data_IF_393362744656
#
_entry.id   IF_393362744656
#
_cell.length_a   1.000
_cell.length_b   1.000
_cell.length_c   1.000
_cell.angle_alpha   90.00
_cell.angle_beta   90.00
_cell.angle_gamma   90.00
#
_symmetry.space_group_name_H-M   'P 1'
#
loop_
_entity.id
_entity.type
_entity.pdbx_description
1 polymer ?
#
# COMPACT_ATOMS: atom_id res chain seq x y z
N UNK A 1 -29.88 -6.37 11.17
CA UNK A 1 -29.54 -5.28 10.87
C UNK A 1 -28.25 -4.49 10.48
N UNK A 2 -27.83 -3.74 9.98
CA UNK A 2 -26.63 -3.29 9.09
C UNK A 2 -25.65 -3.18 10.00
N UNK A 3 -25.77 -2.52 11.05
CA UNK A 3 -24.86 -2.52 12.14
C UNK A 3 -23.97 -3.73 12.93
N UNK A 4 -24.97 -4.94 13.01
CA UNK A 4 -24.29 -6.09 13.51
C UNK A 4 -23.20 -7.19 12.11
N UNK A 5 -23.66 -6.70 10.88
CA UNK A 5 -23.15 -6.82 9.36
C UNK A 5 -21.42 -6.06 9.68
N UNK A 6 -21.53 -5.07 10.00
CA UNK A 6 -20.14 -3.78 10.65
C UNK A 6 -19.73 -4.13 11.20
N UNK A 7 -20.12 -4.23 12.53
CA UNK A 7 -19.79 -4.81 14.37
C UNK A 7 -18.89 -6.49 13.98
N UNK A 8 -18.77 -7.37 12.96
CA UNK A 8 -18.27 -8.26 12.97
C UNK A 8 -17.10 -8.04 11.54
N UNK A 9 -17.05 -6.75 10.40
CA UNK A 9 -16.07 -6.58 9.82
C UNK A 9 -15.04 -7.05 10.15
N UNK A 10 -14.00 -7.77 9.11
CA UNK A 10 -13.10 -8.02 9.40
C UNK A 10 -11.70 -6.96 8.06
N UNK A 11 -10.68 -6.66 8.67
CA UNK A 11 -10.43 -5.48 7.98
C UNK A 11 -9.02 -6.00 6.66
N UNK A 12 -9.16 -7.26 6.78
CA UNK A 12 -7.87 -7.73 6.07
C UNK A 12 -8.89 -8.86 5.09
N UNK A 13 -10.45 -8.44 4.93
CA UNK A 13 -11.31 -9.10 3.67
C UNK A 13 -10.63 -8.52 2.35
N UNK A 14 -10.43 -6.75 2.16
CA UNK A 14 -10.14 -6.63 0.97
C UNK A 14 -9.04 -6.86 0.45
N UNK A 15 -7.35 -6.96 1.13
CA UNK A 15 -6.63 -7.28 0.99
C UNK A 15 -6.55 -8.94 0.54
N UNK A 16 -7.93 -10.11 0.96
CA UNK A 16 -7.89 -11.22 1.00
C UNK A 16 -9.11 -11.25 -0.48
N UNK A 17 -9.44 -10.68 -0.68
CA UNK A 17 -10.46 -10.61 -1.62
C UNK A 17 -9.15 -10.28 -2.99
N UNK A 18 -8.47 -9.25 -2.78
CA UNK A 18 -7.39 -8.54 -3.77
C UNK A 18 -6.65 -9.87 -4.37
N UNK A 19 -5.85 -10.78 -3.24
CA UNK A 19 -5.23 -11.67 -3.14
C UNK A 19 -5.55 -12.77 -4.17
N UNK A 20 -7.20 -13.29 -3.36
CA UNK A 20 -7.67 -14.01 -4.55
C UNK A 20 -8.28 -13.57 -6.04
N UNK A 21 -8.41 -12.55 -6.07
CA UNK A 21 -9.09 -12.60 -7.25
C UNK A 21 -8.27 -12.41 -8.67
N UNK A 22 -8.70 -13.57 -9.30
CA UNK A 22 -8.16 -14.05 -10.66
C UNK A 22 -7.69 -13.12 -11.83
N UNK A 23 -8.52 -11.87 -11.78
CA UNK A 23 -8.69 -10.57 -12.65
C UNK A 23 -7.70 -9.84 -12.51
N UNK A 24 -6.96 -9.62 -11.52
CA UNK A 24 -5.99 -9.00 -10.69
C UNK A 24 -4.72 -9.09 -11.33
N UNK A 25 -3.65 -8.28 -11.66
CA UNK A 25 -2.37 -8.42 -12.07
C UNK A 25 -1.62 -9.37 -11.01
N UNK A 26 -0.85 -10.12 -11.40
CA UNK A 26 0.07 -10.44 -10.58
C UNK A 26 0.93 -9.88 -9.62
N UNK A 27 1.34 -9.10 -9.68
CA UNK A 27 2.22 -7.81 -8.84
C UNK A 27 1.32 -7.39 -7.71
N UNK A 28 -0.09 -6.81 -8.38
CA UNK A 28 -1.13 -6.33 -7.11
C UNK A 28 -1.47 -7.38 -6.56
N UNK A 29 -1.90 -8.94 -6.81
CA UNK A 29 -1.93 -9.94 -5.56
C UNK A 29 -0.84 -9.94 -4.97
N UNK A 30 0.83 -9.61 -5.09
CA UNK A 30 1.55 -9.80 -4.70
C UNK A 30 1.55 -9.17 -3.32
N UNK A 31 2.08 -7.41 -3.81
CA UNK A 31 1.71 -6.57 -2.72
C UNK A 31 0.76 -6.44 -1.68
N UNK A 32 -0.86 -7.20 -2.29
CA UNK A 32 -2.03 -7.19 -1.24
C UNK A 32 -1.16 -8.12 -0.44
N UNK A 33 -0.64 -9.40 -0.69
CA UNK A 33 -0.58 -10.22 0.22
C UNK A 33 0.47 -10.35 0.74
N UNK A 34 1.96 -9.45 0.63
CA UNK A 34 2.76 -8.36 1.65
C UNK A 34 1.92 -7.70 2.40
N UNK A 35 1.09 -7.07 2.01
CA UNK A 35 0.44 -6.21 3.28
C UNK A 35 -0.42 -6.30 4.42
N UNK A 36 -0.98 -7.84 3.47
CA UNK A 36 -1.53 -8.79 4.69
C UNK A 36 -0.90 -8.98 6.18
N UNK A 37 -2.19 -8.20 7.57
CA UNK A 37 -1.64 -8.18 8.44
C UNK A 37 -0.85 -6.93 9.37
N UNK A 38 -1.00 -6.46 8.36
CA UNK A 38 -0.13 -5.01 8.07
C UNK A 38 -0.93 -3.79 9.25
N UNK A 39 -0.66 -3.35 9.88
CA UNK A 39 -1.58 -2.15 10.74
C UNK A 39 -2.47 -1.40 9.83
N UNK A 40 -3.54 -0.72 10.23
CA UNK A 40 -4.64 -0.03 9.50
C UNK A 40 -3.98 1.53 9.17
N UNK A 41 -3.11 1.78 10.26
CA UNK A 41 -2.86 3.30 10.13
C UNK A 41 -1.41 3.80 9.49
N UNK A 42 -0.11 2.64 10.67
CA UNK A 42 1.07 2.80 9.92
C UNK A 42 1.36 1.98 8.56
N UNK A 43 0.60 1.08 8.73
CA UNK A 43 0.64 0.33 6.89
C UNK A 43 0.13 0.87 6.12
N UNK A 44 -0.85 1.87 5.76
CA UNK A 44 -1.39 2.68 5.24
C UNK A 44 -0.13 4.27 4.71
N UNK A 45 0.51 4.64 6.13
CA UNK A 45 1.99 5.71 5.45
C UNK A 45 2.94 5.07 5.05
N UNK A 46 3.33 3.65 5.60
CA UNK A 46 4.20 3.34 4.80
C UNK A 46 4.55 2.85 3.29
N UNK A 47 3.04 2.73 2.66
CA UNK A 47 2.99 1.97 1.00
C UNK A 47 2.92 3.68 0.77
N UNK A 48 2.22 4.81 1.07
CA UNK A 48 2.08 5.91 0.67
C UNK A 48 3.42 6.40 0.63
N UNK A 49 3.97 6.46 1.51
CA UNK A 49 5.34 6.72 1.15
C UNK A 49 6.06 6.23 0.75
N UNK A 50 6.37 5.32 0.26
CA UNK A 50 6.82 3.98 -1.00
C UNK A 50 6.55 4.59 -2.32
N UNK A 51 4.90 4.53 -2.42
CA UNK A 51 4.29 5.09 -3.78
C UNK A 51 4.40 6.47 -3.95
N UNK A 52 4.86 7.47 -3.32
CA UNK A 52 4.59 8.39 -3.25
C UNK A 52 6.79 9.04 -4.06
N UNK A 53 7.61 7.86 -2.84
CA UNK A 53 8.93 8.09 -3.62
C UNK A 53 8.92 7.21 -5.24
N UNK A 54 8.24 6.19 -5.57
CA UNK A 54 8.09 5.99 -6.88
C UNK A 54 7.71 6.74 -7.81
N UNK A 55 6.52 7.57 -7.41
CA UNK A 55 6.26 8.99 -8.69
C UNK A 55 7.19 10.06 -8.42
N UNK A 56 7.91 10.23 -7.70
CA UNK A 56 8.94 11.31 -7.90
C UNK A 56 10.12 10.56 -8.64
N UNK A 57 10.56 9.68 -8.21
CA UNK A 57 11.82 8.97 -9.35
C UNK A 57 10.51 9.04 -10.77
N UNK A 58 9.75 8.48 -10.93
CA UNK A 58 9.06 8.20 -11.98
C UNK A 58 8.87 9.76 -12.95
N UNK A 59 8.69 10.76 -12.29
CA UNK A 59 9.54 12.29 -12.85
C UNK A 59 10.30 12.47 -12.82
N UNK A 60 11.47 12.53 -12.25
CA UNK A 60 12.71 12.76 -12.45
C UNK A 60 13.27 12.46 -13.73
N UNK A 61 12.73 10.72 -14.06
CA UNK A 61 13.06 9.78 -15.13
C UNK A 61 12.86 10.01 -16.44
N UNK A 62 11.38 10.68 -16.24
CA UNK A 62 10.87 11.02 -17.49
C UNK A 62 11.52 12.65 -17.78
N UNK A 63 12.17 13.50 -16.75
CA UNK A 63 12.58 14.80 -17.43
C UNK A 63 14.25 14.56 -17.17
N UNK A 64 14.73 13.41 -17.73
CA UNK A 64 15.91 13.04 -17.89
C UNK A 64 16.98 12.78 -16.66
N UNK A 65 16.13 13.11 -15.47
CA UNK A 65 17.57 13.29 -14.80
C UNK A 65 18.47 12.23 -14.35
N UNK A 66 19.50 12.04 -14.51
CA UNK A 66 20.04 10.52 -14.07
C UNK A 66 21.04 10.82 -13.12
N UNK A 67 20.80 12.34 -12.24
CA UNK A 67 21.74 12.04 -10.86
C UNK A 67 22.12 10.79 -10.32
N UNK A 68 22.86 10.17 -9.66
CA UNK A 68 23.16 9.36 -8.73
C UNK A 68 22.10 9.79 -7.34
N UNK A 69 22.72 11.06 -6.75
CA UNK A 69 22.30 11.96 -6.11
C UNK A 69 21.00 12.90 -5.96
N UNK A 70 20.19 12.18 -6.67
CA UNK A 70 18.78 12.58 -6.65
C UNK A 70 17.86 12.56 -5.54
N UNK A 71 16.51 13.85 -5.09
CA UNK A 71 15.90 13.42 -4.49
C UNK A 71 15.28 12.22 -4.32
N UNK A 72 14.73 11.66 -5.49
CA UNK A 72 13.81 10.44 -5.47
C UNK A 72 14.82 9.48 -4.92
N UNK A 73 16.14 9.36 -5.37
CA UNK A 73 16.92 8.14 -5.43
C UNK A 73 17.66 8.13 -3.46
N UNK A 74 17.75 9.82 -2.98
CA UNK A 74 18.20 9.80 -1.81
C UNK A 74 17.14 9.10 -0.74
N UNK A 75 15.50 9.69 -1.12
CA UNK A 75 14.84 9.01 -0.58
C UNK A 75 14.23 7.53 -0.65
N UNK A 76 14.50 7.36 -1.70
CA UNK A 76 14.07 5.52 -2.12
C UNK A 76 15.40 5.04 -1.00
N UNK A 77 16.63 5.19 -0.88
CA UNK A 77 17.82 4.71 -0.40
C UNK A 77 17.15 4.97 1.20
N UNK A 78 16.84 6.08 1.60
CA UNK A 78 16.43 6.16 3.17
C UNK A 78 15.14 5.07 4.01
N UNK A 79 14.35 5.19 2.69
CA UNK A 79 13.11 4.22 2.86
C UNK A 79 13.52 2.69 3.22
N UNK A 80 14.55 2.31 2.22
CA UNK A 80 15.29 1.25 2.37
C UNK A 80 15.95 0.94 3.66
N UNK A 81 16.87 2.09 3.96
CA UNK A 81 17.89 1.84 5.13
C UNK A 81 16.82 1.55 6.34
N UNK A 82 15.88 1.98 6.60
CA UNK A 82 14.47 2.41 7.89
C UNK A 82 14.45 0.94 8.69
N UNK A 83 14.89 -0.44 7.76
CA UNK A 83 14.59 -1.19 7.58
C UNK A 83 13.07 -1.98 8.56
N UNK A 84 11.84 -1.25 7.95
CA UNK A 84 10.96 -1.66 7.38
C UNK A 84 11.13 -3.12 7.12
N UNK A 85 10.30 -4.16 7.03
CA UNK A 85 10.65 -5.39 6.05
C UNK A 85 9.08 -5.36 5.26
N UNK A 86 8.25 -4.70 5.01
CA UNK A 86 7.27 -4.22 5.03
C UNK A 86 7.34 -3.80 3.68
N UNK A 87 7.83 -2.34 3.94
CA UNK A 87 8.19 -1.74 2.68
C UNK A 87 9.43 -2.24 1.64
N UNK A 88 10.30 -2.80 2.35
CA UNK A 88 11.14 -3.62 1.69
C UNK A 88 10.51 -4.84 0.87
N UNK A 89 9.56 -5.35 1.03
CA UNK A 89 9.02 -6.43 0.49
C UNK A 89 8.35 -6.01 -0.68
N UNK A 90 7.62 -4.74 -0.47
CA UNK A 90 7.10 -4.07 -1.63
C UNK A 90 7.91 -3.46 -2.15
N UNK A 91 9.00 -3.01 -2.03
CA UNK A 91 10.50 -2.53 -3.12
C UNK A 91 10.72 -3.53 -3.81
N UNK A 92 10.82 -4.69 -3.63
CA UNK A 92 11.38 -5.64 -3.89
C UNK A 92 10.27 -6.33 -4.94
N UNK A 93 9.03 -6.43 -4.51
CA UNK A 93 7.63 -6.75 -5.45
C UNK A 93 7.74 -6.03 -6.51
N UNK A 94 8.08 -4.67 -7.06
CA UNK A 94 7.67 -4.04 -7.54
C UNK A 94 9.06 -3.08 -8.77
N UNK A 95 10.81 -3.45 -7.80
CA UNK A 95 11.60 -2.72 -8.57
C UNK A 95 11.75 -3.38 -9.91
N UNK A 96 11.38 -4.21 -9.95
CA UNK A 96 11.91 -4.87 -11.81
C UNK A 96 10.94 -4.49 -12.52
N UNK A 97 9.81 -3.65 -12.30
CA UNK A 97 8.81 -2.74 -12.97
C UNK A 97 9.67 -1.65 -13.58
N UNK A 98 8.78 -1.07 -15.28
CA UNK A 98 8.71 0.30 -15.31
C UNK A 98 8.39 1.41 -13.60
N UNK A 99 9.34 2.22 -13.76
CA UNK A 99 8.60 3.33 -12.46
C UNK A 99 7.32 3.69 -12.19
N UNK A 100 6.72 4.40 -13.32
CA UNK A 100 5.49 4.59 -13.55
C UNK A 100 4.58 3.08 -13.69
N UNK A 101 4.84 2.13 -13.85
CA UNK A 101 4.32 0.83 -13.74
C UNK A 101 4.14 0.76 -12.00
N UNK A 102 5.27 0.81 -11.07
CA UNK A 102 5.58 0.44 -10.08
C UNK A 102 4.63 1.17 -9.49
N UNK A 103 4.77 2.69 -9.59
CA UNK A 103 3.85 3.84 -8.79
C UNK A 103 2.63 3.24 -8.75
N UNK A 104 1.97 2.88 -10.30
CA UNK A 104 0.81 2.93 -10.04
C UNK A 104 0.23 1.62 -9.11
N UNK A 105 1.31 0.65 -9.55
CA UNK A 105 0.43 -0.57 -8.52
C UNK A 105 0.64 -0.07 -6.77
N UNK A 106 1.50 0.52 -6.55
CA UNK A 106 2.17 1.06 -5.19
C UNK A 106 0.63 1.98 -4.77
N UNK A 107 0.14 2.90 -5.25
CA UNK A 107 -1.03 4.05 -5.54
C UNK A 107 -1.79 3.12 -5.58
N UNK A 108 -2.28 1.93 -6.34
CA UNK A 108 -3.66 1.17 -5.81
C UNK A 108 -2.95 0.83 -4.72
N UNK A 109 -2.32 0.15 -4.31
CA UNK A 109 -2.29 -0.55 -2.64
C UNK A 109 -2.74 0.61 -1.58
N UNK A 110 -1.90 2.02 -1.91
CA UNK A 110 -2.23 2.96 -0.73
C UNK A 110 -4.08 2.63 -1.00
N UNK A 111 -4.33 2.88 -1.43
CA UNK A 111 -6.08 3.49 -1.71
C UNK A 111 -6.52 2.09 -1.51
N UNK A 112 -6.41 1.06 -1.51
CA UNK A 112 -7.12 -0.07 -0.58
C UNK A 112 -6.91 -0.18 0.77
N UNK A 113 -5.49 -0.33 1.05
CA UNK A 113 -4.95 0.53 2.39
C UNK A 113 -5.65 1.64 3.11
N UNK A 114 -5.90 2.47 2.78
CA UNK A 114 -6.62 3.69 3.01
C UNK A 114 -8.17 3.24 2.88
N UNK A 115 -9.06 2.62 2.16
CA UNK A 115 -10.20 2.24 2.54
C UNK A 115 -10.36 1.35 3.70
N UNK A 116 -9.40 0.22 3.66
CA UNK A 116 -9.45 0.03 5.74
C UNK A 116 -9.34 0.22 6.39
N UNK A 117 -8.51 1.63 6.29
CA UNK A 117 -8.12 2.15 7.65
C UNK A 117 -9.39 3.18 7.96
N UNK A 118 -10.09 3.72 6.60
CA UNK A 118 -11.41 4.75 6.77
C UNK A 118 -12.66 3.98 7.30
N UNK A 119 -12.44 2.47 7.26
CA UNK A 119 -13.49 1.69 7.65
C UNK A 119 -13.59 1.25 9.22
N UNK A 120 -12.77 1.92 9.97
CA UNK A 120 -12.20 1.99 11.50
C UNK A 120 -13.26 2.51 12.12
N UNK A 121 -13.77 3.50 12.09
CA UNK A 121 -14.88 4.68 12.59
C UNK A 121 -15.87 4.19 12.29
N UNK A 122 -17.08 3.46 11.09
CA UNK A 122 -17.93 3.23 11.19
C UNK A 122 -17.85 1.78 11.96
N UNK A 123 -16.84 0.88 12.26
CA UNK A 123 -16.92 -0.48 12.58
C UNK A 123 -16.80 -0.65 13.95
N UNK A 124 -16.42 0.61 14.74
CA UNK A 124 -16.38 1.09 16.06
C UNK A 124 -17.59 1.49 16.36
N UNK A 125 -18.01 2.60 15.92
CA UNK A 125 -19.32 2.71 16.04
C UNK A 125 -20.82 1.80 16.15
N UNK A 126 -20.50 1.09 14.59
CA UNK A 126 -21.40 -0.24 14.81
C UNK A 126 -21.23 -1.01 16.28
N UNK A 127 -19.99 -1.28 16.58
CA UNK A 127 -19.59 -2.55 17.96
C UNK A 127 -20.26 -1.46 18.98
N UNK A 128 -20.20 -0.51 19.14
CA UNK A 128 -20.69 0.12 20.32
C UNK A 128 -22.37 0.17 20.59
N UNK A 129 -22.98 -0.04 19.08
CA UNK A 129 -24.41 0.19 18.82
C UNK A 129 -25.18 -1.38 19.18
N UNK A 130 -24.26 -2.43 18.88
CA UNK A 130 -24.41 -3.67 18.82
C UNK A 130 -24.54 -4.36 20.32
N UNK A 131 -23.62 -3.31 21.57
CA UNK A 131 -23.27 -4.02 22.73
C UNK A 131 -24.75 -3.42 23.58
#
# INVERSE_FOLDING_TARGET
>A
MIADYLAGFDFNLPLIDAVNDPDLPGVRSQIAAIALGEGLDSGYYEVQELAETFLEAAREDNADITDPDSPARERLAGILDRASPYQRGLFHAVAELPLADAASDLVWLTGLMRNRADMYRPVEAARLSTR
#
